data_IF_541900677567
#
_entry.id   IF_541900677567
#
_cell.length_a   1.000
_cell.length_b   1.000
_cell.length_c   1.000
_cell.angle_alpha   90.00
_cell.angle_beta   90.00
_cell.angle_gamma   90.00
#
_symmetry.space_group_name_H-M   'P 1'
#
loop_
_entity.id
_entity.type
_entity.pdbx_description
1 polymer ?
#
# COMPACT_ATOMS: atom_id res chain seq x y z
N UNK A 1 8.20 56.88 5.22
CA UNK A 1 9.43 56.34 5.25
C UNK A 1 8.74 54.79 6.41
N UNK A 2 8.90 55.23 7.55
CA UNK A 2 8.67 54.89 8.71
C UNK A 2 6.95 53.54 8.69
N UNK A 3 5.77 54.22 7.86
CA UNK A 3 4.83 53.44 8.11
C UNK A 3 4.56 52.19 6.92
N UNK A 4 5.48 53.08 5.56
CA UNK A 4 6.03 52.38 4.39
C UNK A 4 6.35 51.45 4.75
N UNK A 5 7.60 51.08 5.51
CA UNK A 5 8.39 49.96 6.00
C UNK A 5 7.65 48.71 6.99
N UNK A 6 7.05 49.20 7.70
CA UNK A 6 5.74 48.72 8.66
C UNK A 6 4.91 47.82 7.77
N UNK A 7 4.28 48.64 6.64
CA UNK A 7 3.66 47.90 6.07
C UNK A 7 4.02 46.55 5.04
N UNK A 8 4.87 47.12 4.79
CA UNK A 8 5.78 45.83 3.90
C UNK A 8 6.22 44.78 4.86
N UNK A 9 6.34 45.14 6.16
CA UNK A 9 7.47 44.18 7.07
C UNK A 9 5.75 42.98 7.54
N UNK A 10 4.68 43.92 7.54
CA UNK A 10 3.84 43.39 8.17
C UNK A 10 3.14 41.98 6.76
N UNK A 11 3.22 43.14 5.57
CA UNK A 11 2.46 41.92 4.15
C UNK A 11 3.69 40.69 3.96
N UNK A 12 5.10 40.97 4.10
CA UNK A 12 5.58 39.94 4.06
C UNK A 12 5.79 39.12 5.53
N UNK A 13 5.63 39.23 6.47
CA UNK A 13 5.15 38.32 7.83
C UNK A 13 4.07 37.72 7.19
N UNK A 14 2.93 38.11 7.21
CA UNK A 14 1.80 37.59 6.38
C UNK A 14 1.67 36.34 5.31
N UNK A 15 2.42 36.71 4.14
CA UNK A 15 3.25 35.78 3.06
C UNK A 15 3.60 34.69 3.58
N UNK A 16 4.71 34.68 5.07
CA UNK A 16 5.50 33.85 5.29
C UNK A 16 4.25 33.10 5.90
N UNK A 17 3.72 33.32 6.77
CA UNK A 17 2.76 32.61 7.78
C UNK A 17 1.67 31.80 6.57
N UNK A 18 1.67 32.22 5.70
CA UNK A 18 0.29 31.58 4.32
C UNK A 18 1.39 30.62 4.00
N UNK A 19 2.76 30.89 3.57
CA UNK A 19 3.18 29.72 3.08
C UNK A 19 3.50 28.09 4.11
N UNK A 20 3.54 28.66 4.99
CA UNK A 20 3.65 27.97 6.30
C UNK A 20 2.52 26.99 6.14
N UNK A 21 1.30 27.43 6.53
CA UNK A 21 0.40 26.68 6.29
C UNK A 21 -0.42 25.67 5.36
N UNK A 22 0.22 26.86 3.95
CA UNK A 22 0.31 25.61 2.64
C UNK A 22 1.19 24.76 3.00
N UNK A 23 1.80 24.69 2.81
CA UNK A 23 3.25 23.56 3.00
C UNK A 23 2.43 22.62 4.05
N UNK A 24 1.95 22.63 5.02
CA UNK A 24 1.36 21.74 6.15
C UNK A 24 0.45 21.19 5.68
N UNK A 25 -0.77 21.72 4.70
CA UNK A 25 -1.68 20.91 4.71
C UNK A 25 -1.30 20.47 3.45
N UNK A 26 -0.36 20.76 2.68
CA UNK A 26 -0.12 19.87 1.43
C UNK A 26 0.43 18.44 2.22
N UNK A 27 1.92 18.68 3.16
CA UNK A 27 2.23 17.18 3.80
C UNK A 27 1.06 16.29 4.61
N UNK A 28 0.28 17.23 4.87
CA UNK A 28 -0.91 16.59 5.99
C UNK A 28 -1.67 15.71 4.68
N UNK A 29 -2.20 16.52 3.73
CA UNK A 29 -2.63 15.53 2.48
C UNK A 29 -1.72 14.14 1.92
N UNK A 30 -0.69 14.62 1.85
CA UNK A 30 0.06 12.96 1.65
C UNK A 30 0.31 12.21 2.45
N UNK A 31 0.12 12.18 3.60
CA UNK A 31 0.01 11.52 4.66
C UNK A 31 -1.31 10.94 4.84
N UNK A 32 -1.96 11.22 4.47
CA UNK A 32 -3.29 10.80 4.27
C UNK A 32 -3.45 9.71 2.75
N UNK A 33 -2.60 10.13 1.63
CA UNK A 33 -2.39 9.48 1.09
C UNK A 33 -1.65 8.03 1.11
N UNK A 34 -0.43 8.00 2.26
CA UNK A 34 0.15 7.27 2.36
C UNK A 34 -0.53 6.08 2.81
N UNK A 35 -1.31 6.64 4.20
CA UNK A 35 -2.10 5.62 5.14
C UNK A 35 -3.26 5.14 4.10
N UNK A 36 -3.92 5.59 3.03
CA UNK A 36 -4.81 4.94 2.19
C UNK A 36 -4.41 3.93 1.85
N UNK A 37 -2.89 4.17 0.90
CA UNK A 37 -1.85 2.74 0.21
C UNK A 37 -1.50 1.66 1.39
N UNK A 38 -1.34 1.98 2.18
CA UNK A 38 -0.64 0.89 3.60
C UNK A 38 -2.12 0.16 3.67
N UNK A 39 -3.25 1.10 4.18
CA UNK A 39 -4.82 0.40 4.11
C UNK A 39 -4.89 -0.97 2.99
N UNK A 40 -4.22 -0.56 1.71
CA UNK A 40 -4.93 -1.54 0.62
C UNK A 40 -3.76 -2.49 0.72
N UNK A 41 -2.32 -2.00 0.83
CA UNK A 41 -1.02 -3.02 1.50
C UNK A 41 -1.69 -4.62 2.01
N UNK A 42 -2.12 -3.94 3.11
CA UNK A 42 -2.96 -4.99 4.11
C UNK A 42 -4.10 -5.61 3.68
N UNK A 43 -4.74 -5.12 2.91
CA UNK A 43 -6.01 -5.77 2.29
C UNK A 43 -5.30 -7.14 1.22
N UNK A 44 -4.42 -6.38 0.32
CA UNK A 44 -3.95 -7.30 -0.39
C UNK A 44 -3.19 -8.54 0.35
N UNK A 45 -2.37 -8.24 0.96
CA UNK A 45 -1.92 -9.35 2.54
C UNK A 45 -2.73 -10.16 3.26
N UNK A 46 -3.65 -9.77 3.54
CA UNK A 46 -4.97 -10.71 3.92
C UNK A 46 -5.59 -11.65 2.67
N UNK A 47 -5.76 -10.95 1.75
CA UNK A 47 -6.18 -11.60 0.55
C UNK A 47 -5.01 -12.68 -0.34
N UNK A 48 -3.91 -12.51 0.20
CA UNK A 48 -2.57 -13.28 -0.21
C UNK A 48 -2.70 -14.80 1.02
N UNK A 49 -2.85 -14.55 2.11
CA UNK A 49 -3.01 -15.48 2.92
C UNK A 49 -4.30 -16.12 3.17
N UNK A 50 -5.32 -15.57 2.49
CA UNK A 50 -6.46 -16.38 1.84
C UNK A 50 -6.12 -17.46 1.02
N UNK A 51 -5.46 -17.36 -0.20
CA UNK A 51 -5.34 -17.91 -1.09
C UNK A 51 -3.82 -18.92 -0.98
N UNK A 52 -3.08 -18.69 0.10
CA UNK A 52 -2.03 -19.57 0.97
C UNK A 52 -3.23 -20.89 1.50
N UNK A 53 -3.91 -20.31 2.10
CA UNK A 53 -4.74 -21.23 3.00
C UNK A 53 -5.21 -22.15 2.19
N UNK A 54 -6.14 -21.67 0.80
CA UNK A 54 -6.40 -22.42 -0.76
C UNK A 54 -5.49 -23.33 -1.35
N UNK A 55 -4.19 -22.71 -1.78
CA UNK A 55 -3.70 -23.86 -1.89
C UNK A 55 -3.06 -25.26 -0.75
N UNK A 56 -2.74 -24.50 -0.16
CA UNK A 56 -2.70 -25.58 0.95
C UNK A 56 -3.41 -26.87 1.26
N UNK A 57 -4.87 -26.39 1.46
CA UNK A 57 -5.78 -27.37 1.24
C UNK A 57 -5.75 -27.87 0.01
N UNK A 58 -5.69 -27.29 -1.22
CA UNK A 58 -5.92 -28.25 -2.42
C UNK A 58 -4.88 -29.38 -2.38
N UNK A 59 -3.32 -28.91 -1.66
CA UNK A 59 -2.39 -29.58 -1.34
C UNK A 59 -2.59 -31.25 -0.56
N UNK A 60 -3.62 -30.78 0.52
CA UNK A 60 -4.09 -32.24 0.93
C UNK A 60 -4.88 -32.53 0.31
N UNK A 61 -5.92 -32.23 -0.19
CA UNK A 61 -6.83 -33.12 -1.50
C UNK A 61 -6.08 -34.65 -2.05
N UNK A 62 -5.04 -33.26 -2.93
CA UNK A 62 -4.59 -33.89 -3.86
C UNK A 62 -3.79 -35.03 -3.41
N UNK A 63 -3.02 -35.36 -2.15
CA UNK A 63 -2.03 -36.16 -1.37
C UNK A 63 -3.28 -37.19 -1.05
N UNK A 64 -4.24 -36.66 -0.65
CA UNK A 64 -5.32 -37.51 -0.21
C UNK A 64 -6.08 -38.44 -1.12
N UNK A 65 -6.21 -38.04 -2.35
CA UNK A 65 -6.53 -38.95 -3.60
C UNK A 65 -5.02 -39.52 -4.01
N UNK A 66 -3.85 -39.12 -4.08
CA UNK A 66 -2.96 -39.96 -4.60
C UNK A 66 -2.54 -41.00 -3.76
N UNK A 67 -2.98 -40.98 -2.42
CA UNK A 67 -3.03 -42.32 -1.35
C UNK A 67 -3.81 -43.54 -1.72
N UNK A 68 -5.15 -43.03 -2.22
CA UNK A 68 -6.00 -43.81 -3.00
C UNK A 68 -6.10 -44.12 -4.72
N UNK A 69 -4.81 -44.36 -4.74
CA UNK A 69 -4.78 -44.50 -6.33
C UNK A 69 -5.21 -43.48 -7.17
N UNK A 70 -6.66 -42.92 -6.56
CA UNK A 70 -7.01 -41.53 -8.06
C UNK A 70 -6.40 -40.51 -8.64
N UNK A 71 -4.94 -40.86 -9.05
CA UNK A 71 -4.17 -39.95 -9.74
C UNK A 71 -4.93 -39.06 -10.32
N UNK A 72 -5.84 -38.76 -11.33
CA UNK A 72 -6.64 -37.90 -12.16
C UNK A 72 -7.05 -36.95 -11.40
N UNK A 73 -8.00 -37.27 -10.09
CA UNK A 73 -8.29 -36.29 -9.00
C UNK A 73 -7.27 -35.77 -8.33
N UNK A 74 -6.34 -36.36 -7.94
CA UNK A 74 -5.03 -35.74 -7.23
C UNK A 74 -4.56 -34.54 -8.21
N UNK A 75 -4.17 -34.97 -9.53
CA UNK A 75 -3.61 -33.96 -10.61
C UNK A 75 -4.30 -32.93 -10.67
N UNK A 76 -5.45 -33.10 -10.72
CA UNK A 76 -6.84 -31.76 -10.52
C UNK A 76 -6.71 -31.15 -9.29
N UNK A 77 -6.46 -31.46 -7.74
CA UNK A 77 -6.09 -30.57 -6.91
C UNK A 77 -4.58 -30.30 -6.88
N UNK A 78 -4.02 -30.63 -7.43
CA UNK A 78 -2.60 -30.09 -7.60
C UNK A 78 -2.45 -28.88 -8.54
N UNK A 79 -3.22 -28.93 -9.56
CA UNK A 79 -3.16 -27.79 -10.58
C UNK A 79 -4.16 -26.44 -10.02
N UNK A 80 -5.21 -26.62 -8.86
CA UNK A 80 -6.36 -25.75 -7.38
C UNK A 80 -5.17 -25.26 -7.13
N UNK A 81 -4.43 -26.26 -6.85
CA UNK A 81 -2.83 -25.66 -5.96
C UNK A 81 -2.17 -24.43 -6.29
N UNK A 82 -1.59 -24.80 -7.28
CA UNK A 82 -0.95 -24.13 -8.22
C UNK A 82 -1.47 -22.63 -8.54
N UNK A 83 -2.54 -22.79 -8.89
CA UNK A 83 -3.70 -21.82 -9.58
C UNK A 83 -3.88 -20.78 -8.42
N UNK A 84 -4.21 -21.43 -6.74
CA UNK A 84 -4.24 -20.07 -6.28
C UNK A 84 -3.20 -19.66 -5.31
N UNK A 85 -1.82 -20.70 -5.73
CA UNK A 85 -0.85 -20.26 -5.35
C UNK A 85 -0.36 -19.00 -6.09
N UNK A 86 -0.29 -19.21 -7.54
CA UNK A 86 0.15 -18.04 -8.63
C UNK A 86 -1.12 -16.71 -8.12
N UNK A 87 -2.47 -16.97 -7.61
CA UNK A 87 -3.23 -15.84 -7.10
C UNK A 87 -2.71 -15.04 -5.82
N UNK A 88 -1.92 -15.82 -5.12
CA UNK A 88 -1.30 -15.74 -3.64
C UNK A 88 0.14 -14.52 -3.98
N UNK A 89 0.66 -14.77 -5.36
CA UNK A 89 1.79 -14.32 -5.78
C UNK A 89 1.50 -12.73 -6.27
N UNK A 90 0.60 -12.70 -7.27
CA UNK A 90 -0.43 -11.58 -7.42
C UNK A 90 -0.70 -10.60 -6.11
N UNK A 91 -1.02 -11.26 -5.07
CA UNK A 91 -1.29 -10.39 -4.20
C UNK A 91 -0.36 -10.02 -3.81
N UNK A 92 0.69 -10.59 -3.07
CA UNK A 92 2.01 -10.39 -2.51
C UNK A 92 2.46 -8.73 -3.40
N UNK A 93 2.45 -8.94 -4.59
CA UNK A 93 2.90 -7.84 -5.44
C UNK A 93 2.10 -6.65 -5.47
N UNK A 94 0.70 -6.77 -5.48
CA UNK A 94 -0.37 -5.43 -5.59
C UNK A 94 0.05 -5.32 -3.63
N UNK A 95 0.32 -5.90 -2.71
CA UNK A 95 0.98 -5.33 -1.25
C UNK A 95 2.53 -4.69 -1.70
N UNK A 96 3.09 -5.16 -2.45
CA UNK A 96 4.49 -4.18 -2.36
C UNK A 96 4.24 -2.80 -3.29
N UNK A 97 3.55 -2.91 -4.37
CA UNK A 97 3.16 -1.64 -4.97
C UNK A 97 2.49 -1.02 -4.20
N UNK A 98 1.27 -0.92 -3.56
CA UNK A 98 1.09 0.02 -2.54
C UNK A 98 1.88 0.22 -1.51
N UNK A 99 2.95 -0.49 -0.65
CA UNK A 99 3.77 -0.10 0.42
C UNK A 99 4.86 0.85 -0.43
N UNK A 100 4.87 1.06 -1.70
CA UNK A 100 6.00 1.81 -2.47
C UNK A 100 5.69 3.26 -2.75
N UNK A 101 4.24 2.96 -3.09
CA UNK A 101 3.35 4.48 -3.30
C UNK A 101 3.12 4.96 -1.98
N UNK A 102 2.76 4.19 -0.54
CA UNK A 102 2.93 4.62 0.26
C UNK A 102 4.10 5.33 0.76
N UNK A 103 5.23 4.93 0.71
CA UNK A 103 6.57 5.26 1.03
C UNK A 103 6.90 6.18 0.22
N UNK A 104 6.64 6.85 -1.25
CA UNK A 104 6.58 7.67 -1.82
C UNK A 104 5.55 9.04 -1.57
N UNK A 105 4.52 8.74 -1.03
CA UNK A 105 3.69 10.06 -0.24
C UNK A 105 4.57 10.39 1.15
N UNK A 106 4.86 9.52 1.83
CA UNK A 106 5.45 10.01 3.33
C UNK A 106 6.89 10.70 2.69
N UNK A 107 7.56 10.59 1.52
CA UNK A 107 8.64 11.08 1.17
C UNK A 107 8.34 12.66 0.36
N UNK A 108 7.06 12.45 0.26
CA UNK A 108 6.49 13.80 -0.55
C UNK A 108 6.19 14.96 0.46
N UNK A 109 5.40 14.38 1.57
CA UNK A 109 5.00 14.72 3.22
C UNK A 109 6.11 15.56 3.77
N UNK A 110 7.41 14.36 3.85
CA UNK A 110 8.68 15.01 4.37
C UNK A 110 9.22 16.19 3.39
N UNK A 111 9.31 16.06 2.73
CA UNK A 111 9.71 17.28 1.42
C UNK A 111 8.91 18.71 1.34
N UNK A 112 7.77 18.44 1.79
CA UNK A 112 7.21 19.43 1.73
C UNK A 112 7.01 20.13 2.95
N UNK A 113 7.26 19.62 4.47
CA UNK A 113 7.53 20.35 5.72
C UNK A 113 8.60 20.65 5.49
N UNK A 114 10.13 20.60 4.55
CA UNK A 114 10.90 20.95 4.25
C UNK A 114 11.32 22.14 3.47
N UNK A 115 10.00 22.70 3.29
CA UNK A 115 9.95 24.48 2.19
C UNK A 115 9.51 25.31 2.90
#
# INVERSE_FOLDING_TARGET
>A
MKQILLLLLLTLSALAFAQDDYYMKKAESYQREAEYYQKKAEGYRREAAYYLKKAEGYQREAAYYSKRGDLDRSRTYMRYAEDAMDRYKTQLKYASDADDRAAMYLRWASDALRR
#
